data_IF_869363631279
#
_entry.id   IF_869363631279
#
_cell.length_a   1.000
_cell.length_b   1.000
_cell.length_c   1.000
_cell.angle_alpha   90.00
_cell.angle_beta   90.00
_cell.angle_gamma   90.00
#
_symmetry.space_group_name_H-M   'P 1'
#
loop_
_entity.id
_entity.type
_entity.pdbx_description
1 polymer ?
#
# COMPACT_ATOMS: atom_id res chain seq x y z
N UNK A 1 22.71 12.79 19.57
CA UNK A 1 22.04 12.12 18.10
C UNK A 1 23.48 12.11 16.94
N UNK A 2 24.23 11.38 16.42
CA UNK A 2 24.90 11.50 15.48
C UNK A 2 24.45 12.82 14.19
N UNK A 3 24.89 13.53 13.67
CA UNK A 3 24.89 14.63 12.65
C UNK A 3 24.40 14.03 11.45
N UNK A 4 24.62 12.89 11.22
CA UNK A 4 23.89 12.45 9.73
C UNK A 4 23.09 11.92 10.03
N UNK A 5 22.11 11.96 11.06
CA UNK A 5 20.96 11.24 11.09
C UNK A 5 19.66 12.04 11.06
N UNK A 6 19.03 11.89 10.12
CA UNK A 6 17.55 12.54 9.31
C UNK A 6 16.75 12.71 10.20
N UNK A 7 15.92 13.76 10.30
CA UNK A 7 14.79 13.89 11.29
C UNK A 7 13.95 12.71 11.40
N UNK A 8 13.22 12.50 9.92
CA UNK A 8 12.50 11.64 9.85
C UNK A 8 12.81 10.25 9.74
N UNK A 9 14.06 9.71 10.00
CA UNK A 9 14.54 8.77 9.92
C UNK A 9 15.36 8.46 11.28
N UNK A 10 15.23 9.21 12.31
CA UNK A 10 15.59 9.28 13.17
C UNK A 10 15.22 8.48 14.83
N UNK A 11 14.01 7.50 14.94
CA UNK A 11 13.24 6.95 15.74
C UNK A 11 14.20 5.99 15.45
N UNK A 12 14.82 5.00 15.10
CA UNK A 12 16.53 4.28 15.43
C UNK A 12 16.84 4.50 16.42
N UNK A 13 16.99 6.17 16.28
CA UNK A 13 18.27 6.18 17.20
C UNK A 13 18.19 6.63 18.49
N UNK A 14 18.37 7.58 19.39
CA UNK A 14 18.17 8.47 20.51
C UNK A 14 16.87 9.15 20.97
N UNK A 15 16.47 9.46 19.41
CA UNK A 15 15.15 10.06 19.37
C UNK A 15 13.86 8.96 19.82
N UNK A 16 14.08 7.90 19.45
CA UNK A 16 13.57 6.61 19.94
C UNK A 16 13.31 6.55 21.23
N UNK A 17 13.89 7.07 22.06
CA UNK A 17 13.65 6.54 23.47
C UNK A 17 12.50 6.96 24.23
N UNK A 18 10.98 7.91 23.68
CA UNK A 18 9.70 7.86 23.83
C UNK A 18 9.08 6.88 23.67
N UNK A 19 9.85 6.10 22.20
CA UNK A 19 9.16 4.99 22.11
C UNK A 19 9.48 3.98 23.40
N UNK A 20 10.59 3.37 23.04
CA UNK A 20 11.54 2.70 23.88
C UNK A 20 10.81 2.39 25.40
N UNK A 21 10.41 4.28 25.98
CA UNK A 21 9.86 3.82 27.45
C UNK A 21 8.34 3.48 26.76
N UNK A 22 7.35 4.26 26.46
CA UNK A 22 6.23 3.43 26.12
C UNK A 22 6.15 2.50 25.74
N UNK A 23 6.58 1.37 25.08
CA UNK A 23 6.85 -0.13 24.52
C UNK A 23 7.77 -0.86 25.45
N UNK A 24 8.48 -0.18 25.92
CA UNK A 24 9.26 -1.24 26.95
C UNK A 24 10.63 -1.68 26.02
N UNK A 25 12.20 -1.95 26.68
CA UNK A 25 13.46 -2.04 26.08
C UNK A 25 13.01 -3.39 25.48
N UNK A 26 12.80 -4.67 25.56
CA UNK A 26 12.97 -5.58 24.49
C UNK A 26 11.78 -5.70 23.32
N UNK A 27 10.55 -4.84 23.60
CA UNK A 27 10.50 -4.38 22.03
C UNK A 27 10.79 -3.48 20.95
N UNK A 28 11.57 -2.15 21.95
CA UNK A 28 12.06 -1.47 21.14
C UNK A 28 13.24 -2.09 20.41
N UNK A 29 13.78 -2.87 21.32
CA UNK A 29 15.48 -3.60 20.12
C UNK A 29 14.90 -4.99 19.29
N UNK A 30 13.30 -5.26 19.40
CA UNK A 30 12.81 -6.01 18.74
C UNK A 30 12.35 -5.52 17.55
N UNK A 31 12.19 -4.18 17.19
CA UNK A 31 11.50 -3.27 16.17
C UNK A 31 13.24 -2.52 15.42
N UNK A 32 13.85 -2.40 16.14
CA UNK A 32 15.66 -2.52 16.12
C UNK A 32 15.79 -3.61 15.16
N UNK A 33 16.16 -4.70 15.69
CA UNK A 33 16.38 -6.25 14.99
C UNK A 33 15.74 -6.07 13.42
N UNK A 34 14.29 -5.68 13.49
CA UNK A 34 13.40 -5.93 12.36
C UNK A 34 14.29 -5.04 10.90
N UNK A 35 14.56 -3.47 11.31
CA UNK A 35 14.92 -2.89 10.44
C UNK A 35 16.49 -3.11 10.12
N UNK A 36 17.25 -3.77 10.94
CA UNK A 36 18.40 -4.54 10.65
C UNK A 36 18.69 -5.32 9.17
N UNK A 37 17.49 -6.66 9.67
CA UNK A 37 16.88 -7.55 8.81
C UNK A 37 16.98 -7.26 7.27
N UNK A 38 16.05 -6.27 7.42
CA UNK A 38 15.66 -5.32 5.95
C UNK A 38 16.61 -4.33 5.38
N UNK A 39 17.80 -4.11 6.55
CA UNK A 39 18.81 -3.27 5.98
C UNK A 39 19.82 -4.44 5.62
N UNK A 40 19.95 -5.34 5.91
CA UNK A 40 20.50 -6.48 5.31
C UNK A 40 20.01 -7.45 4.23
N UNK A 41 18.74 -7.22 4.01
CA UNK A 41 18.32 -7.69 2.94
C UNK A 41 18.41 -6.80 1.86
N UNK A 42 18.54 -5.62 1.82
CA UNK A 42 18.85 -4.42 0.89
C UNK A 42 20.00 -4.83 0.26
N UNK A 43 21.25 -4.73 1.29
CA UNK A 43 22.79 -5.02 0.88
C UNK A 43 22.53 -5.80 0.46
N UNK A 44 21.99 -7.40 0.40
CA UNK A 44 22.67 -8.97 0.28
C UNK A 44 21.95 -9.20 -0.78
N UNK A 45 20.35 -9.37 -0.76
CA UNK A 45 19.67 -9.47 -1.78
C UNK A 45 19.78 -9.02 -3.16
N UNK A 46 19.85 -10.05 -4.62
CA UNK A 46 19.89 -10.20 -5.89
C UNK A 46 18.39 -9.55 -6.07
N UNK A 47 19.04 -7.86 -7.16
CA UNK A 47 17.77 -7.15 -7.51
C UNK A 47 16.51 -7.27 -7.42
N UNK A 48 16.06 -8.69 -8.39
CA UNK A 48 14.91 -9.30 -8.30
C UNK A 48 13.76 -9.65 -7.18
N UNK A 49 14.98 -9.89 -6.28
CA UNK A 49 14.61 -10.40 -4.95
C UNK A 49 14.39 -9.84 -3.45
N UNK A 50 14.90 -8.06 -4.21
CA UNK A 50 15.29 -7.30 -2.82
C UNK A 50 13.99 -6.25 -3.18
N UNK A 51 13.39 -6.84 -1.88
CA UNK A 51 11.50 -5.93 -1.91
C UNK A 51 12.32 -4.30 -1.91
N UNK A 52 12.58 -3.39 -1.18
CA UNK A 52 12.73 -2.12 -1.20
C UNK A 52 12.90 -2.02 -2.86
N UNK A 53 14.13 -2.03 -3.66
CA UNK A 53 14.48 -2.22 -4.75
C UNK A 53 13.04 -2.12 -6.09
N UNK A 54 13.07 -3.38 -5.93
CA UNK A 54 11.24 -4.22 -6.54
C UNK A 54 10.21 -2.97 -6.37
N UNK A 55 9.96 -2.95 -5.65
CA UNK A 55 9.06 -1.69 -5.00
C UNK A 55 9.39 0.09 -5.56
N UNK A 56 10.55 0.03 -5.63
CA UNK A 56 10.95 1.63 -6.12
C UNK A 56 11.10 1.48 -7.43
N UNK A 57 11.36 0.46 -8.00
CA UNK A 57 11.23 0.25 -9.81
C UNK A 57 10.08 0.06 -9.93
N UNK A 58 9.16 -0.73 -9.63
CA UNK A 58 7.78 -0.10 -9.64
C UNK A 58 7.14 0.91 -9.83
N UNK A 59 7.35 1.85 -8.77
CA UNK A 59 6.76 3.31 -8.61
C UNK A 59 7.43 4.29 -10.04
N UNK A 60 8.63 3.87 -9.63
CA UNK A 60 9.31 4.54 -10.48
C UNK A 60 8.85 4.43 -12.35
N UNK A 61 8.59 3.63 -12.42
CA UNK A 61 8.00 2.99 -13.84
C UNK A 61 6.35 3.29 -13.51
N UNK A 62 5.49 3.10 -12.96
CA UNK A 62 4.11 3.70 -13.28
C UNK A 62 3.80 5.38 -12.97
N UNK A 63 4.72 5.92 -12.23
CA UNK A 63 5.02 7.44 -11.97
C UNK A 63 5.49 8.10 -13.26
N UNK A 64 6.30 7.18 -14.18
CA UNK A 64 7.58 8.03 -15.53
C UNK A 64 6.70 7.57 -16.68
N UNK A 65 5.99 6.26 -16.61
CA UNK A 65 5.93 5.66 -18.17
C UNK A 65 4.17 5.08 -17.80
N UNK A 66 3.71 5.51 -17.35
CA UNK A 66 2.02 5.41 -17.14
C UNK A 66 1.64 6.61 -16.47
N UNK A 67 1.84 7.54 -16.28
CA UNK A 67 1.33 8.77 -15.23
C UNK A 67 0.75 8.43 -14.11
N UNK A 68 0.78 7.49 -13.90
CA UNK A 68 0.32 7.33 -12.10
C UNK A 68 0.81 8.38 -11.24
N UNK A 69 0.04 9.00 -11.24
CA UNK A 69 0.97 10.46 -10.37
C UNK A 69 0.76 10.42 -8.90
N UNK A 70 -0.21 9.32 -8.53
CA UNK A 70 -0.33 8.67 -7.03
C UNK A 70 0.16 7.43 -6.96
N UNK A 71 -0.12 7.10 -5.53
CA UNK A 71 -0.30 5.30 -5.17
C UNK A 71 -0.82 5.41 -3.39
N UNK A 72 -1.31 4.81 -3.44
CA UNK A 72 -2.57 4.35 -1.91
C UNK A 72 -1.97 3.09 -1.37
N UNK A 73 -1.57 3.85 0.01
CA UNK A 73 -1.17 2.74 0.59
C UNK A 73 -2.40 2.59 1.62
N UNK A 74 -2.57 0.90 1.78
CA UNK A 74 -4.07 0.44 1.91
C UNK A 74 -3.49 -1.10 3.20
N UNK A 75 -3.22 -0.01 4.69
CA UNK A 75 -3.16 -1.21 5.73
C UNK A 75 -4.47 -1.64 6.11
N UNK A 76 -4.73 -3.08 6.02
CA UNK A 76 -5.91 -4.13 6.52
C UNK A 76 -5.34 -4.32 8.20
N UNK A 77 -5.23 -3.33 8.69
CA UNK A 77 -4.95 -3.41 10.32
C UNK A 77 -5.64 -1.59 10.64
N UNK A 78 -5.95 -1.57 11.68
CA UNK A 78 -6.34 -0.32 12.36
C UNK A 78 -5.09 0.49 13.04
N UNK A 79 -4.29 -0.97 13.71
CA UNK A 79 -2.70 -0.28 14.23
C UNK A 79 -1.76 0.61 13.23
N UNK A 80 -1.79 0.35 11.67
CA UNK A 80 -1.35 1.10 10.82
C UNK A 80 -1.91 2.43 10.39
N UNK A 81 -3.30 2.33 10.60
CA UNK A 81 -3.82 3.65 10.15
C UNK A 81 -3.29 4.97 9.82
N UNK A 82 -2.25 5.14 10.61
CA UNK A 82 -1.62 6.40 10.38
C UNK A 82 -0.18 5.99 9.08
N UNK A 83 0.08 5.15 8.89
CA UNK A 83 1.46 4.64 8.24
C UNK A 83 1.24 5.40 6.76
N UNK A 84 -0.05 5.53 6.09
CA UNK A 84 0.22 6.20 4.89
C UNK A 84 0.78 7.51 5.35
N UNK A 85 0.31 8.29 6.25
CA UNK A 85 1.06 10.05 6.63
C UNK A 85 2.59 9.90 7.02
N UNK A 86 3.06 8.89 7.51
CA UNK A 86 4.23 8.65 7.85
C UNK A 86 5.16 8.64 6.46
N UNK A 87 4.57 8.06 5.85
CA UNK A 87 5.08 7.35 4.35
C UNK A 87 4.99 8.37 3.40
N UNK A 88 4.28 9.89 3.83
CA UNK A 88 4.39 10.84 3.01
C UNK A 88 5.59 11.50 3.58
N UNK A 89 5.87 12.06 4.65
CA UNK A 89 7.38 12.30 5.14
C UNK A 89 8.46 11.49 4.42
N UNK A 90 8.61 10.48 4.75
CA UNK A 90 9.59 9.65 4.16
C UNK A 90 9.75 9.35 2.78
N UNK A 91 8.79 9.45 1.87
CA UNK A 91 8.64 9.58 0.25
C UNK A 91 8.73 10.69 -0.14
N UNK A 92 7.83 11.74 0.09
CA UNK A 92 7.00 12.81 -0.74
C UNK A 92 8.15 13.77 -0.46
N UNK A 93 8.64 14.22 0.86
CA UNK A 93 9.65 15.18 1.24
C UNK A 93 11.03 14.47 0.38
N UNK A 94 11.50 13.46 0.65
CA UNK A 94 12.79 12.65 0.00
C UNK A 94 12.88 12.83 -1.15
N UNK A 95 12.32 12.35 -2.17
CA UNK A 95 12.09 12.43 -3.58
C UNK A 95 11.29 13.58 -4.36
N UNK A 96 10.65 14.56 -3.65
CA UNK A 96 10.07 15.63 -4.29
C UNK A 96 11.36 16.74 -4.76
N UNK A 97 11.92 16.11 -5.21
CA UNK A 97 12.88 17.19 -6.02
C UNK A 97 12.96 17.82 -7.10
N UNK A 98 13.32 18.89 -7.58
CA UNK A 98 12.87 19.19 -8.98
C UNK A 98 14.67 19.39 -9.68
N UNK A 99 15.88 19.25 -8.97
CA UNK A 99 17.07 19.34 -9.26
C UNK A 99 18.01 17.97 -9.37
N UNK A 100 18.26 17.42 -10.03
CA UNK A 100 19.45 16.38 -9.54
C UNK A 100 21.02 16.71 -9.20
N UNK A 101 21.45 15.76 -8.61
CA UNK A 101 23.03 15.82 -7.37
C UNK A 101 23.90 17.07 -8.89
N UNK A 102 23.84 16.83 -10.06
CA UNK A 102 24.66 17.82 -10.88
C UNK A 102 24.05 19.17 -11.10
N UNK A 103 23.51 19.44 -9.80
CA UNK A 103 23.04 20.99 -10.16
C UNK A 103 21.83 21.23 -11.36
N UNK A 104 21.61 20.29 -11.93
CA UNK A 104 20.24 21.00 -13.35
C UNK A 104 19.19 20.01 -12.97
N UNK A 105 18.28 21.25 -13.30
CA UNK A 105 16.68 20.55 -13.55
C UNK A 105 16.58 18.84 -14.10
N UNK A 106 15.83 18.63 -13.35
CA UNK A 106 15.51 17.29 -14.07
C UNK A 106 13.99 17.20 -14.90
N UNK A 107 14.04 16.25 -16.04
CA UNK A 107 13.22 16.18 -17.31
C UNK A 107 12.03 14.97 -16.82
N UNK A 108 12.20 14.52 -15.53
CA UNK A 108 11.44 12.88 -14.88
C UNK A 108 10.55 13.55 -13.80
N UNK A 109 9.43 12.76 -13.27
CA UNK A 109 8.89 12.46 -12.13
C UNK A 109 10.26 11.86 -10.93
N UNK A 110 9.47 12.55 -10.52
CA UNK A 110 11.41 12.54 -9.03
C UNK A 110 10.26 11.76 -7.56
N UNK A 111 9.10 12.22 -7.74
CA UNK A 111 7.87 11.65 -6.41
C UNK A 111 6.64 11.46 -6.94
N UNK A 112 6.03 10.48 -6.39
CA UNK A 112 4.83 10.20 -6.58
C UNK A 112 4.07 10.58 -5.06
N UNK A 113 2.90 10.73 -5.29
CA UNK A 113 1.80 11.53 -4.56
C UNK A 113 1.38 10.28 -3.83
N UNK A 114 1.91 10.01 -2.15
CA UNK A 114 1.26 9.23 -1.11
C UNK A 114 0.02 9.63 -0.67
N UNK A 115 -0.56 8.48 -0.49
CA UNK A 115 -1.58 8.74 0.58
C UNK A 115 -2.85 7.09 0.89
N UNK A 116 -3.45 7.36 1.70
CA UNK A 116 -4.41 5.56 1.94
C UNK A 116 -5.07 5.83 3.23
N UNK A 117 -5.55 5.02 3.50
CA UNK A 117 -6.14 4.61 4.77
C UNK A 117 -6.23 3.21 5.26
N UNK A 118 -6.90 2.35 5.89
CA UNK A 118 -6.99 1.45 6.58
C UNK A 118 -7.82 1.06 5.89
N UNK A 119 -7.82 -0.26 5.24
CA UNK A 119 -8.54 -1.37 3.89
C UNK A 119 -9.46 -0.87 4.08
N UNK A 120 -10.50 -1.66 4.67
CA UNK A 120 -12.02 -1.28 4.94
C UNK A 120 -12.63 0.02 4.99
N UNK A 121 -12.17 0.57 6.22
CA UNK A 121 -12.48 2.03 5.57
C UNK A 121 -12.52 2.56 4.37
N UNK A 122 -11.65 2.02 3.74
CA UNK A 122 -11.11 2.93 2.69
C UNK A 122 -11.72 2.62 1.30
N UNK A 123 -12.51 1.29 1.50
CA UNK A 123 -13.32 0.64 0.59
C UNK A 123 -14.65 1.40 0.76
N UNK A 124 -15.49 2.48 1.55
CA UNK A 124 -16.77 3.20 1.79
C UNK A 124 -15.76 4.32 1.78
N UNK A 125 -14.74 4.74 1.21
CA UNK A 125 -13.93 6.22 1.18
C UNK A 125 -13.75 6.58 -0.51
N UNK A 126 -12.57 5.91 -1.61
CA UNK A 126 -12.45 5.74 -2.39
C UNK A 126 -12.23 4.45 -3.19
N UNK A 127 -12.69 3.72 -2.68
CA UNK A 127 -12.08 2.62 -3.81
C UNK A 127 -12.73 2.40 -5.00
N UNK A 128 -14.10 3.05 -4.71
CA UNK A 128 -14.92 3.41 -6.15
C UNK A 128 -14.19 4.10 -7.57
N UNK A 129 -13.40 5.04 -6.98
CA UNK A 129 -12.82 5.88 -8.24
C UNK A 129 -11.24 4.33 -8.39
N UNK A 130 -10.65 3.93 -7.39
CA UNK A 130 -9.79 2.36 -8.21
C UNK A 130 -10.08 1.39 -8.96
N UNK A 131 -11.46 1.35 -8.79
CA UNK A 131 -12.10 0.12 -9.20
C UNK A 131 -12.57 0.69 -10.79
N UNK A 132 -13.63 1.96 -10.65
CA UNK A 132 -14.13 2.20 -11.90
C UNK A 132 -13.87 3.99 -12.43
N UNK A 133 -12.50 4.19 -11.59
CA UNK A 133 -11.94 5.67 -11.84
C UNK A 133 -11.38 5.54 -13.38
N UNK A 134 -11.35 6.77 -14.26
CA UNK A 134 -10.14 7.00 -15.47
C UNK A 134 -8.99 7.82 -14.73
N UNK A 135 -8.42 7.26 -13.31
CA UNK A 135 -6.69 7.53 -13.59
C UNK A 135 -6.39 6.22 -12.50
N UNK A 136 -5.22 6.01 -13.23
CA UNK A 136 -4.32 4.79 -12.83
C UNK A 136 -3.67 4.70 -11.18
N UNK A 137 -4.11 4.49 -10.90
CA UNK A 137 -3.90 4.66 -9.09
C UNK A 137 -3.41 2.77 -8.49
N UNK A 138 -2.04 3.04 -8.84
CA UNK A 138 -0.76 1.72 -7.99
C UNK A 138 -1.56 2.07 -6.32
N UNK A 139 -1.45 0.48 -6.38
CA UNK A 139 -2.10 0.14 -4.60
C UNK A 139 -1.06 -0.60 -3.73
N UNK A 140 -0.86 -0.32 -2.66
CA UNK A 140 0.23 -1.43 -1.44
C UNK A 140 -0.94 -1.45 -0.78
N UNK A 141 -1.14 -3.01 -0.35
CA UNK A 141 -1.94 -3.65 0.10
C UNK A 141 -0.88 -4.31 1.01
N UNK A 142 -1.13 -4.02 2.59
CA UNK A 142 -0.40 -4.67 3.33
C UNK A 142 -1.34 -5.31 4.80
N UNK A 143 -1.09 -6.72 4.94
CA UNK A 143 -2.41 -8.07 5.24
C UNK A 143 -1.12 -8.80 6.42
N UNK A 144 -1.68 -9.05 7.39
CA UNK A 144 -1.29 -9.47 8.52
C UNK A 144 -2.16 -11.11 8.29
N UNK A 145 -1.55 -12.22 8.75
CA UNK A 145 -2.09 -13.61 8.64
C UNK A 145 -3.14 -13.64 9.94
N UNK A 146 -2.48 -13.24 11.13
CA UNK A 146 -2.56 -13.65 12.29
C UNK A 146 -3.03 -11.97 13.31
N UNK A 147 -4.33 -12.24 13.72
CA UNK A 147 -5.12 -10.83 14.72
C UNK A 147 -4.01 -10.98 16.09
N UNK A 148 -3.77 -9.73 16.26
CA UNK A 148 -2.99 -9.27 17.84
C UNK A 148 -3.63 -9.96 18.84
N UNK A 149 -5.40 -10.25 19.18
CA UNK A 149 -6.19 -10.07 20.22
C UNK A 149 -6.49 -11.56 19.84
N UNK A 150 -6.60 -12.66 18.74
CA UNK A 150 -7.34 -13.61 18.73
C UNK A 150 -8.45 -14.39 18.33
N UNK A 151 -8.96 -13.13 18.08
CA UNK A 151 -10.12 -12.51 17.14
C UNK A 151 -10.31 -13.58 15.59
N UNK A 152 -10.28 -14.69 15.29
CA UNK A 152 -9.74 -15.58 14.31
C UNK A 152 -11.28 -14.89 13.78
N UNK A 153 -12.41 -15.38 13.63
CA UNK A 153 -13.50 -15.22 12.78
C UNK A 153 -13.21 -13.08 12.70
N UNK A 154 -13.26 -12.44 12.90
CA UNK A 154 -12.77 -11.31 12.49
C UNK A 154 -11.61 -10.85 11.58
N UNK A 155 -10.46 -11.95 12.22
CA UNK A 155 -9.14 -11.87 11.01
C UNK A 155 -9.49 -12.57 9.73
N UNK A 156 -10.12 -13.63 9.91
CA UNK A 156 -10.95 -14.30 8.56
C UNK A 156 -11.39 -13.45 7.59
N UNK A 157 -12.42 -12.87 8.27
CA UNK A 157 -13.10 -11.52 7.46
C UNK A 157 -12.31 -10.45 6.66
N UNK A 158 -11.31 -10.03 7.54
CA UNK A 158 -10.42 -9.00 6.79
C UNK A 158 -9.76 -9.38 6.01
N UNK A 159 -9.35 -10.52 6.23
CA UNK A 159 -8.28 -11.26 5.07
C UNK A 159 -9.04 -11.36 3.67
N UNK A 160 -10.19 -12.04 3.76
CA UNK A 160 -11.02 -12.41 2.90
C UNK A 160 -11.85 -11.09 1.75
N UNK A 161 -12.11 -9.58 2.63
CA UNK A 161 -11.93 -8.61 2.54
C UNK A 161 -10.26 -8.11 1.49
N UNK A 162 -9.28 -8.15 1.96
CA UNK A 162 -8.21 -7.80 1.36
C UNK A 162 -7.60 -8.43 0.36
N UNK A 163 -7.79 -10.49 -0.10
CA UNK A 163 -7.99 -10.83 -0.91
C UNK A 163 -9.03 -10.25 -2.11
N UNK A 164 -10.08 -10.44 -1.60
CA UNK A 164 -11.04 -9.86 -2.72
C UNK A 164 -10.76 -8.64 -3.42
N UNK A 165 -10.59 -7.71 -2.72
CA UNK A 165 -10.49 -6.43 -3.10
C UNK A 165 -9.00 -6.33 -4.05
N UNK A 166 -7.76 -7.32 -3.73
CA UNK A 166 -6.85 -7.48 -4.52
C UNK A 166 -6.74 -7.76 -6.33
N UNK A 167 -8.09 -9.11 -5.76
CA UNK A 167 -8.58 -10.02 -6.88
C UNK A 167 -9.16 -9.01 -7.98
N UNK A 168 -10.22 -8.52 -7.67
CA UNK A 168 -11.39 -7.83 -8.21
C UNK A 168 -10.70 -6.73 -8.65
N UNK A 169 -9.29 -5.87 -8.48
CA UNK A 169 -8.72 -5.17 -8.86
C UNK A 169 -7.90 -5.49 -9.84
N UNK A 170 -7.34 -6.75 -10.00
CA UNK A 170 -6.74 -7.46 -11.26
C UNK A 170 -8.05 -8.16 -12.30
N UNK A 171 -9.21 -8.43 -12.12
CA UNK A 171 -9.39 -9.15 -12.89
C UNK A 171 -10.72 -8.53 -13.45
N UNK A 172 -11.15 -7.41 -12.86
CA UNK A 172 -11.91 -6.61 -13.05
C UNK A 172 -13.66 -7.51 -13.06
N UNK A 173 -14.64 -6.75 -13.82
CA UNK A 173 -15.79 -7.94 -14.66
C UNK A 173 -16.41 -7.59 -15.20
N UNK A 174 -16.23 -8.61 -16.34
CA UNK A 174 -16.96 -8.50 -17.65
C UNK A 174 -18.33 -7.73 -18.03
N UNK A 175 -18.65 -6.98 -19.25
CA UNK A 175 -20.28 -6.80 -19.74
C UNK A 175 -20.87 -8.28 -19.88
N UNK A 176 -20.36 -9.60 -20.07
CA UNK A 176 -20.68 -11.00 -20.22
C UNK A 176 -21.29 -11.31 -18.50
N UNK A 177 -20.29 -11.36 -18.10
CA UNK A 177 -20.27 -11.50 -16.72
C UNK A 177 -21.51 -10.83 -16.05
N UNK A 178 -21.66 -9.87 -16.06
CA UNK A 178 -22.20 -8.54 -15.51
C UNK A 178 -24.02 -9.32 -16.57
N UNK A 179 -23.73 -8.90 -17.70
CA UNK A 179 -25.21 -10.11 -18.47
C UNK A 179 -25.93 -11.02 -17.97
N UNK A 180 -24.86 -11.69 -17.60
CA UNK A 180 -25.28 -13.14 -16.71
C UNK A 180 -26.23 -13.09 -15.56
N UNK A 181 -25.55 -12.57 -14.77
CA UNK A 181 -25.98 -11.75 -13.41
C UNK A 181 -27.67 -10.74 -13.33
N UNK A 182 -27.35 -10.23 -14.56
CA UNK A 182 -28.52 -9.16 -14.66
C UNK A 182 -29.84 -10.45 -15.17
N UNK A 183 -29.88 -11.26 -16.00
CA UNK A 183 -30.39 -12.15 -16.46
C UNK A 183 -30.93 -13.05 -15.10
N UNK A 184 -30.28 -12.98 -14.30
CA UNK A 184 -30.34 -14.21 -12.95
C UNK A 184 -31.21 -12.92 -11.65
N UNK A 185 -31.45 -11.61 -12.23
CA UNK A 185 -32.01 -10.56 -11.36
C UNK A 185 -33.75 -10.29 -11.40
N UNK A 186 -34.23 -10.86 -12.63
CA UNK A 186 -35.48 -10.24 -12.52
C UNK A 186 -35.54 -9.29 -13.63
N UNK A 187 -34.83 -8.58 -13.20
CA UNK A 187 -34.82 -7.03 -13.82
C UNK A 187 -35.71 -6.97 -15.50
N UNK A 188 -36.54 -6.18 -16.16
CA UNK A 188 -36.65 -6.55 -17.28
C UNK A 188 -35.09 -6.12 -18.37
N UNK A 189 -35.05 -6.36 -19.43
CA UNK A 189 -34.36 -6.24 -21.02
C UNK A 189 -34.05 -4.99 -20.88
N UNK A 190 -34.88 -3.84 -20.61
CA UNK A 190 -34.44 -2.13 -21.44
C UNK A 190 -34.12 -1.98 -19.68
N UNK A 191 -34.33 -2.47 -18.71
CA UNK A 191 -33.40 -2.14 -17.62
C UNK A 191 -31.69 -2.74 -17.26
N UNK A 192 -31.80 -3.80 -17.71
CA UNK A 192 -30.59 -4.46 -17.73
C UNK A 192 -29.65 -4.08 -19.01
N UNK A 193 -30.19 -3.56 -19.97
CA UNK A 193 -29.09 -2.83 -20.47
C UNK A 193 -28.23 -1.16 -20.25
N UNK A 194 -29.69 -0.77 -19.43
CA UNK A 194 -29.20 0.77 -18.76
C UNK A 194 -28.49 0.46 -17.46
N UNK A 195 -28.35 -0.53 -17.19
CA UNK A 195 -27.02 -0.28 -15.54
C UNK A 195 -26.44 -1.45 -15.93
N UNK A 196 -26.51 -2.50 -16.94
CA UNK A 196 -25.26 -2.76 -17.33
C UNK A 196 -23.68 -1.94 -17.25
N UNK A 197 -23.67 -1.27 -18.40
CA UNK A 197 -22.52 -0.21 -18.48
C UNK A 197 -21.78 0.71 -17.03
N UNK A 198 -22.51 0.40 -15.56
CA UNK A 198 -22.26 0.90 -14.33
C UNK A 198 -21.86 -0.27 -13.67
N UNK A 199 -21.72 -1.42 -13.97
CA UNK A 199 -21.61 -2.70 -13.00
C UNK A 199 -20.39 -3.40 -14.20
N UNK A 200 -19.39 -3.14 -15.08
CA UNK A 200 -18.59 -3.62 -15.56
C UNK A 200 -16.98 -3.26 -14.69
N UNK A 201 -16.37 -3.59 -14.56
CA UNK A 201 -15.34 -3.35 -13.82
C UNK A 201 -14.18 -3.27 -14.76
N UNK A 202 -12.87 -2.69 -15.43
CA UNK A 202 -11.94 -2.91 -16.63
C UNK A 202 -10.85 -4.11 -16.17
N UNK A 203 -10.69 -3.66 -14.48
CA UNK A 203 -9.81 -4.82 -13.99
C UNK A 203 -7.83 -4.11 -14.38
N UNK A 204 -7.35 -4.97 -14.57
CA UNK A 204 -5.95 -4.54 -14.40
C UNK A 204 -5.30 -3.65 -13.97
N UNK A 205 -5.89 -2.66 -12.78
CA UNK A 205 -5.25 -2.36 -11.82
C UNK A 205 -4.22 -2.78 -11.13
N UNK A 206 -3.31 -1.97 -11.00
CA UNK A 206 -1.51 -2.56 -10.46
C UNK A 206 -2.20 -2.51 -8.97
N UNK A 207 -1.51 -3.22 -8.30
CA UNK A 207 -1.55 -3.68 -6.60
C UNK A 207 -0.12 -4.68 -6.65
N UNK A 208 0.59 -4.14 -5.40
CA UNK A 208 1.29 -4.76 -4.72
C UNK A 208 0.84 -5.35 -3.48
N UNK A 209 1.09 -6.63 -3.23
CA UNK A 209 0.30 -7.81 -1.86
C UNK A 209 1.34 -7.89 -1.41
N UNK A 210 1.39 -7.03 0.37
CA UNK A 210 2.44 -7.66 1.27
C UNK A 210 1.65 -8.65 2.33
N UNK A 211 1.88 -9.95 2.10
CA UNK A 211 1.34 -10.38 3.25
C UNK A 211 2.31 -11.05 4.22
N UNK A 212 1.98 -10.14 5.54
CA UNK A 212 3.48 -10.45 6.94
C UNK A 212 2.42 -11.43 8.15
N UNK A 213 2.98 -12.35 8.62
CA UNK A 213 2.85 -13.49 9.12
C UNK A 213 1.74 -12.86 10.41
N UNK A 214 2.46 -11.70 11.43
CA UNK A 214 1.58 -10.99 12.38
C UNK A 214 2.56 -9.39 12.04
N UNK A 215 1.60 -8.38 12.86
CA UNK A 215 2.29 -7.61 13.27
C UNK A 215 2.69 -7.77 14.41
N UNK A 216 4.20 -7.90 14.53
CA UNK A 216 5.18 -7.30 16.07
C UNK A 216 5.96 -6.42 15.70
N UNK A 217 6.41 -5.94 17.07
CA UNK A 217 7.59 -4.85 16.60
C UNK A 217 8.97 -5.31 15.73
N UNK A 218 9.13 -6.69 15.30
CA UNK A 218 9.65 -7.04 14.51
C UNK A 218 9.60 -7.12 13.01
N UNK A 219 8.61 -6.94 12.71
CA UNK A 219 7.34 -6.97 11.76
C UNK A 219 7.57 -5.81 11.23
N UNK A 220 6.89 -5.07 12.37
CA UNK A 220 6.77 -3.46 12.11
C UNK A 220 8.59 -2.45 11.55
N UNK A 221 9.69 -3.05 12.12
CA UNK A 221 10.76 -2.60 12.08
C UNK A 221 11.37 -2.76 10.96
#
# INVERSE_FOLDING_TARGET
>A
MNDWVGGRFSLWSTVGLSICLAVGPKNFEQLLKGAGKMDAHFQDASFDQNIPVVLALISIWYNNFWNAESEAIIPYTQYLRNLPAYLQQGIMESNGKSVGRDGHRVNYQTGTIIWGASGTNAQHAFFQLIHQGTKLIPADFIGFKKSLYGNKDHQDKLLANFVAQTEALMNGKTRDQVNKELEASGLSTETQEKIAPFKVFEGNKPTNTLLIDSLTPASLG
#
